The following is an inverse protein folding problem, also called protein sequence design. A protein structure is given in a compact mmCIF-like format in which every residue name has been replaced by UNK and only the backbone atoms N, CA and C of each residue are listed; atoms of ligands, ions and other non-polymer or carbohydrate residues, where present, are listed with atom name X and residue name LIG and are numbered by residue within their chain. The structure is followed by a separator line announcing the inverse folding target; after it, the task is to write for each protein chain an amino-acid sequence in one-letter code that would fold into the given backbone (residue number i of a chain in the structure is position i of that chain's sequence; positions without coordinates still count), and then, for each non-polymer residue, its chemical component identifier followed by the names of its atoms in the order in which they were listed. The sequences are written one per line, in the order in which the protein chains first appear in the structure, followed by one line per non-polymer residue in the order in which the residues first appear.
data_IF_175896027528
#
_entry.id   IF_175896027528
#
_cell.length_a   1.000
_cell.length_b   1.000
_cell.length_c   1.000
_cell.angle_alpha   90.00
_cell.angle_beta   90.00
_cell.angle_gamma   90.00
#
_symmetry.space_group_name_H-M   'P 1'
#
loop_
_entity.id
_entity.type
_entity.pdbx_description
1 polymer ?
#
# COMPACT_ATOMS: atom_id res chain seq x y z
N UNK A 1 -47.19 62.32 -18.20
CA UNK A 1 -45.79 62.89 -17.91
C UNK A 1 -45.09 62.21 -16.83
N UNK A 2 -44.72 60.44 -17.00
CA UNK A 2 -44.55 59.79 -16.03
C UNK A 2 -42.72 60.17 -16.42
N UNK A 3 -42.44 61.18 -15.31
CA UNK A 3 -40.17 61.05 -15.21
C UNK A 3 -39.65 59.66 -15.26
N UNK A 4 -38.93 59.58 -16.06
CA UNK A 4 -38.10 57.95 -16.04
C UNK A 4 -37.02 58.41 -14.88
N UNK A 5 -37.09 57.53 -13.68
CA UNK A 5 -35.90 57.26 -13.08
C UNK A 5 -34.78 57.68 -13.22
N UNK A 6 -33.78 57.71 -12.96
CA UNK A 6 -32.29 57.78 -12.80
C UNK A 6 -31.61 56.35 -12.47
N UNK A 7 -31.07 56.00 -13.76
CA UNK A 7 -30.36 54.53 -13.57
C UNK A 7 -29.17 54.70 -12.55
N UNK A 8 -29.29 53.65 -11.83
CA UNK A 8 -27.73 54.14 -10.60
C UNK A 8 -26.85 53.82 -11.44
N UNK A 9 -25.63 54.49 -11.30
CA UNK A 9 -23.82 54.30 -11.64
C UNK A 9 -23.77 53.57 -11.19
N UNK A 10 -22.42 53.11 -11.96
CA UNK A 10 -21.66 51.89 -12.02
C UNK A 10 -20.94 52.18 -11.51
N UNK A 11 -20.52 51.38 -10.14
CA UNK A 11 -19.81 51.45 -8.88
C UNK A 11 -18.35 51.08 -10.05
N UNK A 12 -17.34 51.59 -9.53
CA UNK A 12 -16.13 51.52 -10.22
C UNK A 12 -15.34 50.36 -9.16
N UNK A 13 -15.13 49.29 -9.62
CA UNK A 13 -14.05 48.01 -8.97
C UNK A 13 -12.35 48.92 -9.07
N UNK A 14 -12.36 48.81 -7.85
CA UNK A 14 -10.33 48.91 -7.13
C UNK A 14 -10.04 48.48 -9.10
N UNK A 15 -9.22 48.79 -9.27
CA UNK A 15 -8.82 48.12 -10.62
C UNK A 15 -7.37 47.60 -9.61
N UNK A 16 -6.47 46.46 -9.83
CA UNK A 16 -5.44 46.21 -9.53
C UNK A 16 -4.11 47.33 -10.12
N UNK A 17 -3.63 47.75 -9.06
CA UNK A 17 -2.45 48.32 -9.25
C UNK A 17 -1.50 47.46 -10.55
N UNK A 18 -0.92 47.94 -11.58
CA UNK A 18 0.02 47.51 -12.70
C UNK A 18 1.40 47.03 -12.01
N UNK A 19 1.70 45.90 -12.13
CA UNK A 19 2.55 45.09 -12.00
C UNK A 19 4.23 45.89 -12.80
N UNK A 20 4.90 46.59 -11.83
CA UNK A 20 6.28 47.34 -13.35
C UNK A 20 6.77 45.86 -13.55
N UNK A 21 7.25 46.22 -14.88
CA UNK A 21 7.89 45.50 -15.64
C UNK A 21 9.31 45.92 -14.84
N UNK A 22 10.12 44.62 -15.61
CA UNK A 22 11.35 44.18 -14.54
C UNK A 22 12.45 45.17 -15.61
N UNK A 23 13.06 46.49 -14.82
CA UNK A 23 14.06 47.26 -15.66
C UNK A 23 15.20 46.55 -15.69
N UNK A 24 16.16 46.77 -16.89
CA UNK A 24 17.24 46.06 -16.94
C UNK A 24 18.27 46.12 -15.67
N UNK A 25 18.78 45.52 -15.25
CA UNK A 25 19.81 45.57 -14.28
C UNK A 25 21.12 46.34 -14.75
N UNK A 26 21.16 47.16 -13.53
CA UNK A 26 22.70 48.58 -13.75
C UNK A 26 23.30 47.72 -12.18
N UNK A 27 24.72 47.64 -12.55
CA UNK A 27 25.31 47.60 -11.35
C UNK A 27 26.06 48.56 -10.57
N UNK A 28 26.03 48.49 -9.74
CA UNK A 28 26.05 49.54 -8.65
C UNK A 28 27.56 50.32 -9.09
N UNK A 29 27.74 51.80 -9.13
CA UNK A 29 29.37 51.81 -9.54
C UNK A 29 30.42 52.16 -8.55
N UNK A 30 29.68 52.33 -7.03
CA UNK A 30 30.77 52.18 -6.04
C UNK A 30 29.73 51.27 -4.85
N UNK A 31 30.92 51.36 -3.75
CA UNK A 31 30.62 50.13 -2.36
C UNK A 31 29.41 51.03 -1.94
N UNK A 32 29.59 52.21 -1.49
CA UNK A 32 28.57 52.99 -1.26
C UNK A 32 26.96 53.06 -1.83
N UNK A 33 27.17 53.20 -3.08
CA UNK A 33 25.60 52.70 -3.51
C UNK A 33 25.52 51.07 -3.69
N UNK A 34 25.90 50.27 -3.46
CA UNK A 34 25.92 48.83 -3.10
C UNK A 34 25.03 48.66 -1.57
N UNK A 35 25.99 49.28 -0.72
CA UNK A 35 25.52 49.17 0.72
C UNK A 35 24.25 50.12 0.64
N UNK A 36 23.97 51.22 -0.15
CA UNK A 36 22.79 51.94 0.40
C UNK A 36 21.55 50.91 -0.46
N UNK A 37 22.01 50.12 -2.02
CA UNK A 37 21.04 49.42 -2.39
C UNK A 37 20.30 48.35 -1.26
N UNK A 38 21.37 47.77 -0.60
CA UNK A 38 21.17 46.51 0.05
C UNK A 38 20.50 46.90 1.67
N UNK A 39 20.60 48.56 2.24
CA UNK A 39 19.89 49.02 3.28
C UNK A 39 18.34 48.95 3.10
N UNK A 40 18.50 49.84 1.77
CA UNK A 40 16.46 49.74 1.35
C UNK A 40 16.27 48.96 1.01
N UNK A 41 17.07 47.56 0.70
CA UNK A 41 16.10 46.19 0.31
C UNK A 41 15.76 45.69 1.91
N UNK A 42 16.87 45.48 2.77
CA UNK A 42 16.48 45.23 4.02
C UNK A 42 15.24 46.01 4.82
N UNK A 43 15.29 47.35 4.50
CA UNK A 43 14.31 48.09 5.27
C UNK A 43 12.85 47.49 4.70
N UNK A 44 12.86 47.43 3.18
CA UNK A 44 11.23 46.80 2.87
C UNK A 44 11.35 45.35 3.02
N UNK A 45 12.22 44.39 2.97
CA UNK A 45 11.70 43.43 3.95
C UNK A 45 11.69 43.29 5.33
N UNK A 46 12.36 43.99 5.95
CA UNK A 46 11.91 44.09 7.55
C UNK A 46 10.31 44.83 7.74
N UNK A 47 9.79 45.70 7.10
CA UNK A 47 8.87 46.31 7.09
C UNK A 47 8.01 45.65 6.64
N UNK A 48 8.06 44.73 5.28
CA UNK A 48 7.13 43.50 5.25
C UNK A 48 6.91 42.38 6.21
N UNK A 49 7.45 42.14 7.06
CA UNK A 49 7.20 41.41 8.28
C UNK A 49 7.40 41.90 9.59
N UNK A 50 6.87 43.38 9.45
CA UNK A 50 6.44 43.97 10.71
C UNK A 50 5.08 43.67 10.90
N UNK A 51 5.04 42.95 12.51
CA UNK A 51 3.84 42.69 12.95
C UNK A 51 3.64 41.04 12.50
N UNK A 52 4.88 40.43 11.59
CA UNK A 52 4.58 38.72 11.82
C UNK A 52 4.76 37.88 12.84
N UNK A 53 5.29 38.31 13.80
CA UNK A 53 5.32 37.80 15.22
C UNK A 53 4.07 38.28 15.94
N UNK A 54 3.40 39.18 15.93
CA UNK A 54 1.93 39.14 16.45
C UNK A 54 1.15 38.27 15.93
N UNK A 55 1.51 38.18 14.77
CA UNK A 55 0.11 37.10 13.55
C UNK A 55 0.38 35.83 14.91
N UNK A 56 1.60 35.83 14.41
CA UNK A 56 2.22 34.08 15.11
C UNK A 56 1.70 33.47 16.37
N UNK A 57 1.95 34.76 17.16
CA UNK A 57 1.54 34.65 18.61
C UNK A 57 0.13 34.79 19.19
N UNK A 58 -0.68 35.54 17.84
CA UNK A 58 -2.26 35.40 18.00
C UNK A 58 -2.78 34.22 17.46
N UNK A 59 -2.13 33.40 16.18
CA UNK A 59 -2.51 32.16 16.35
C UNK A 59 -2.08 30.99 17.05
N UNK A 60 -0.88 30.82 17.56
CA UNK A 60 -0.49 30.12 18.79
C UNK A 60 -1.85 30.43 19.62
N UNK A 61 -2.15 31.22 20.13
CA UNK A 61 -3.34 31.63 21.44
C UNK A 61 -4.25 31.49 20.68
N UNK A 62 -4.96 31.31 19.24
CA UNK A 62 -6.09 30.79 18.69
C UNK A 62 -5.80 29.29 18.84
N UNK A 63 -4.76 28.77 18.25
CA UNK A 63 -4.85 27.32 19.07
C UNK A 63 -5.40 27.03 19.54
N UNK A 64 -4.18 27.22 21.03
CA UNK A 64 -4.41 26.89 22.46
C UNK A 64 -5.92 26.89 22.76
N UNK A 65 -6.85 28.05 22.59
CA UNK A 65 -8.18 28.48 22.83
C UNK A 65 -9.13 27.58 22.35
N UNK A 66 -9.05 26.96 21.12
CA UNK A 66 -9.55 26.33 20.28
C UNK A 66 -9.43 24.83 21.25
N UNK A 67 -8.01 24.33 21.28
CA UNK A 67 -8.03 23.13 22.09
C UNK A 67 -8.49 22.93 23.31
N UNK A 68 -8.53 24.18 23.63
CA UNK A 68 -9.21 24.17 25.51
C UNK A 68 -10.68 24.55 25.44
N UNK A 69 -11.32 24.76 24.24
CA UNK A 69 -12.65 24.54 23.95
C UNK A 69 -13.08 23.38 23.47
N UNK A 70 -12.63 22.96 22.73
CA UNK A 70 -12.96 21.10 22.72
C UNK A 70 -13.29 20.64 23.98
N UNK A 71 -14.74 20.44 23.67
CA UNK A 71 -15.45 19.86 24.43
C UNK A 71 -15.09 18.35 24.92
N UNK A 72 -15.29 17.69 25.95
CA UNK A 72 -15.07 16.19 26.88
C UNK A 72 -15.56 15.72 24.82
N UNK A 73 -16.58 15.78 24.40
CA UNK A 73 -17.09 14.99 23.54
C UNK A 73 -16.71 15.18 22.56
N UNK A 74 -16.66 16.43 21.70
CA UNK A 74 -15.24 16.34 20.82
C UNK A 74 -14.18 16.03 20.76
N UNK A 75 -13.30 15.88 21.98
CA UNK A 75 -12.29 15.23 22.38
C UNK A 75 -12.10 13.29 21.99
N UNK A 76 -13.78 13.01 22.72
CA UNK A 76 -13.83 11.60 22.71
C UNK A 76 -14.20 11.33 20.93
N UNK A 77 -14.66 11.95 20.56
CA UNK A 77 -14.89 11.96 18.96
C UNK A 77 -14.11 11.99 18.44
N UNK A 78 -12.50 13.04 18.16
CA UNK A 78 -11.35 13.00 18.06
C UNK A 78 -10.32 11.37 17.77
N UNK A 79 -10.52 11.12 19.42
CA UNK A 79 -9.77 9.84 19.61
C UNK A 79 -10.42 8.91 18.62
N UNK A 80 -11.98 8.75 19.21
CA UNK A 80 -12.26 7.53 18.79
C UNK A 80 -12.48 7.36 16.79
N UNK A 81 -12.32 8.65 16.17
CA UNK A 81 -12.08 8.67 14.73
C UNK A 81 -10.51 8.38 14.30
N UNK A 82 -9.39 8.83 15.26
CA UNK A 82 -8.26 8.60 15.54
C UNK A 82 -8.09 6.78 15.34
N UNK A 83 -8.52 6.32 16.37
CA UNK A 83 -8.79 4.63 16.77
C UNK A 83 -9.14 4.03 15.17
N UNK A 84 -10.56 4.59 14.76
CA UNK A 84 -10.95 3.67 13.81
C UNK A 84 -10.47 4.14 12.66
N UNK A 85 -9.42 5.19 12.46
CA UNK A 85 -8.66 5.13 11.21
C UNK A 85 -7.63 4.05 11.40
N UNK A 86 -6.84 4.52 12.76
CA UNK A 86 -5.64 2.98 12.95
C UNK A 86 -6.62 1.30 12.59
N UNK A 87 -7.47 1.65 12.88
CA UNK A 87 -8.00 0.11 12.83
C UNK A 87 -8.30 -0.19 11.87
N UNK A 88 -8.87 0.24 11.09
CA UNK A 88 -9.16 0.28 9.28
C UNK A 88 -7.63 0.22 8.61
N UNK A 89 -7.06 1.01 8.77
CA UNK A 89 -5.77 0.99 8.18
C UNK A 89 -4.66 -0.23 8.25
N UNK A 90 -5.01 -0.61 9.80
CA UNK A 90 -4.35 -1.93 10.19
C UNK A 90 -4.76 -2.80 9.48
N UNK A 91 -5.79 -3.13 8.89
CA UNK A 91 -7.15 -4.14 8.87
C UNK A 91 -6.62 -4.17 7.44
N UNK A 92 -6.23 -3.12 6.46
CA UNK A 92 -6.26 -3.27 5.07
C UNK A 92 -4.72 -3.55 4.84
N UNK A 93 -3.79 -3.26 5.56
CA UNK A 93 -2.23 -3.22 5.83
C UNK A 93 -2.27 -4.76 5.42
N UNK A 94 -2.79 -5.66 6.41
CA UNK A 94 -3.36 -6.74 6.94
C UNK A 94 -3.81 -7.68 5.62
N UNK A 95 -4.97 -7.37 5.20
CA UNK A 95 -5.34 -7.91 4.04
C UNK A 95 -4.31 -7.49 2.79
N UNK A 96 -3.93 -7.04 2.05
CA UNK A 96 -2.90 -6.64 1.42
C UNK A 96 -1.53 -7.25 1.50
N UNK A 97 -1.11 -7.47 2.76
CA UNK A 97 0.03 -8.56 3.22
C UNK A 97 -0.38 -9.95 2.98
N UNK A 98 -1.63 -10.48 3.52
CA UNK A 98 -2.10 -11.99 3.26
C UNK A 98 -2.23 -11.57 1.54
N UNK A 99 -2.93 -11.54 0.55
CA UNK A 99 -2.67 -11.15 -0.99
C UNK A 99 -1.65 -11.22 -1.29
N UNK A 100 -0.95 -10.56 -1.09
CA UNK A 100 0.62 -10.59 -1.66
C UNK A 100 1.62 -11.97 -0.80
N UNK A 101 1.45 -12.06 -0.04
CA UNK A 101 2.09 -13.69 0.60
C UNK A 101 1.09 -14.50 -0.12
N UNK A 102 0.17 -14.81 -0.52
CA UNK A 102 -0.32 -15.93 -0.80
C UNK A 102 -0.22 -16.00 -2.61
N UNK A 103 0.10 -15.00 -3.44
CA UNK A 103 0.34 -14.81 -4.72
C UNK A 103 2.43 -15.13 -4.62
N UNK A 104 2.72 -14.83 -3.42
CA UNK A 104 4.26 -15.15 -3.65
C UNK A 104 4.57 -16.47 -3.62
N UNK A 105 3.44 -16.87 -2.32
CA UNK A 105 3.37 -18.78 -2.05
C UNK A 105 3.38 -19.55 -3.46
N UNK A 106 2.11 -19.05 -3.48
CA UNK A 106 1.46 -19.65 -5.11
C UNK A 106 2.91 -19.89 -6.47
N UNK A 107 3.09 -18.35 -6.68
CA UNK A 107 4.55 -18.63 -7.51
C UNK A 107 5.46 -19.53 -6.58
N UNK A 108 5.92 -19.53 -5.65
CA UNK A 108 7.05 -20.65 -5.37
C UNK A 108 6.44 -21.78 -5.44
N UNK A 109 5.34 -21.93 -5.42
CA UNK A 109 4.74 -23.47 -5.41
C UNK A 109 4.03 -24.31 -4.18
N UNK A 110 3.51 -23.53 -3.28
CA UNK A 110 2.95 -23.90 -2.47
C UNK A 110 1.94 -25.08 -2.71
N UNK A 111 1.68 -25.97 -1.72
CA UNK A 111 0.87 -27.19 -2.14
C UNK A 111 -0.43 -26.21 -1.10
N UNK A 112 -0.75 -25.61 -0.45
CA UNK A 112 -1.28 -24.38 -0.03
C UNK A 112 -1.03 -23.19 0.56
N UNK A 113 -1.31 -22.15 -0.40
CA UNK A 113 -0.85 -20.65 -0.10
C UNK A 113 -1.41 -20.09 1.01
N UNK A 114 -2.93 -20.20 1.39
CA UNK A 114 -3.06 -19.94 2.74
C UNK A 114 -2.63 -20.31 3.68
N UNK A 115 -1.70 -21.54 3.81
CA UNK A 115 -1.19 -21.87 4.85
C UNK A 115 0.24 -20.80 5.44
N UNK A 116 0.38 -20.23 3.93
CA UNK A 116 2.03 -19.81 4.13
C UNK A 116 1.65 -18.32 4.51
N UNK A 117 -0.10 -17.81 4.21
CA UNK A 117 -0.13 -16.44 5.23
C UNK A 117 -0.29 -16.65 6.63
N UNK A 118 -0.55 -17.83 7.15
CA UNK A 118 -0.81 -18.14 8.63
C UNK A 118 0.60 -17.86 9.24
N UNK A 119 1.62 -18.44 8.77
CA UNK A 119 2.90 -19.38 9.05
C UNK A 119 3.58 -17.56 8.72
N UNK A 120 3.49 -16.70 7.78
CA UNK A 120 4.68 -15.64 7.85
C UNK A 120 4.36 -14.13 8.31
N UNK A 121 2.76 -14.15 8.01
CA UNK A 121 1.64 -13.11 8.99
C UNK A 121 1.52 -13.63 10.17
N UNK A 122 2.15 -14.30 10.87
CA UNK A 122 2.07 -15.03 12.79
C UNK A 122 2.26 -13.59 13.32
N UNK A 123 3.28 -12.91 12.77
CA UNK A 123 4.10 -11.28 13.64
C UNK A 123 3.85 -10.24 12.86
N UNK A 124 4.74 -9.54 13.20
CA UNK A 124 4.61 -7.95 12.55
C UNK A 124 4.67 -8.01 11.26
N UNK A 125 4.21 -7.54 10.52
CA UNK A 125 4.23 -7.00 9.26
C UNK A 125 5.68 -6.15 8.82
N UNK A 126 6.17 -6.50 8.04
CA UNK A 126 7.63 -5.86 7.99
C UNK A 126 7.38 -4.79 7.24
N UNK A 127 7.76 -3.25 7.47
CA UNK A 127 7.68 -2.35 7.21
C UNK A 127 8.49 -1.49 6.94
N UNK A 128 8.94 -0.49 5.72
CA UNK A 128 9.92 0.03 5.53
C UNK A 128 9.07 1.31 4.45
N UNK A 129 9.36 2.52 5.40
CA UNK A 129 8.92 3.81 4.83
C UNK A 129 7.67 3.83 5.39
N UNK A 130 6.73 3.58 6.58
CA UNK A 130 5.55 3.17 6.40
C UNK A 130 4.08 2.42 5.58
N UNK A 131 5.37 2.16 4.83
CA UNK A 131 4.81 1.11 3.32
C UNK A 131 5.14 -0.38 3.67
N UNK A 132 4.40 -1.30 3.38
CA UNK A 132 4.55 -2.93 3.47
C UNK A 132 6.17 -3.08 2.72
N UNK A 133 7.34 -3.85 3.30
CA UNK A 133 8.27 -4.10 2.91
C UNK A 133 7.95 -5.84 1.75
N UNK A 134 8.02 -5.47 0.67
CA UNK A 134 7.81 -6.77 0.17
C UNK A 134 8.79 -7.78 -0.17
N UNK A 135 10.04 -7.08 0.03
CA UNK A 135 10.87 -7.73 -0.30
C UNK A 135 11.19 -8.87 0.91
N UNK A 136 11.18 -8.33 1.76
CA UNK A 136 11.05 -8.81 3.15
C UNK A 136 10.00 -9.90 3.21
N UNK A 137 8.57 -9.65 2.72
CA UNK A 137 7.83 -10.74 2.73
C UNK A 137 8.31 -11.96 1.79
N UNK A 138 8.59 -11.66 0.76
CA UNK A 138 9.05 -12.78 -0.50
C UNK A 138 10.48 -13.05 0.54
N UNK A 139 11.18 -12.65 0.75
CA UNK A 139 12.51 -13.47 1.67
C UNK A 139 11.88 -14.50 2.93
N UNK A 140 11.15 -13.87 3.59
CA UNK A 140 9.96 -15.03 4.84
C UNK A 140 9.21 -16.40 3.84
N UNK A 141 8.67 -15.87 2.55
CA UNK A 141 7.84 -16.94 2.12
C UNK A 141 9.01 -17.70 1.40
N UNK A 142 10.49 -16.94 1.11
CA UNK A 142 11.20 -18.21 0.53
C UNK A 142 12.00 -19.25 2.13
N UNK A 143 12.26 -18.26 3.03
CA UNK A 143 12.61 -19.00 4.02
C UNK A 143 11.70 -20.33 4.44
N UNK A 144 10.22 -19.44 4.57
CA UNK A 144 9.55 -20.83 5.02
C UNK A 144 9.21 -21.93 4.02
N UNK A 145 9.90 -21.98 2.80
CA UNK A 145 10.15 -22.95 1.98
C UNK A 145 11.20 -23.57 1.66
N UNK A 146 12.48 -23.12 2.27
CA UNK A 146 13.61 -23.90 2.44
C UNK A 146 13.41 -24.81 4.20
N UNK A 147 12.62 -24.06 5.38
CA UNK A 147 12.71 -24.67 6.54
C UNK A 147 11.42 -25.87 6.81
N UNK A 148 10.62 -25.59 5.63
CA UNK A 148 9.64 -26.78 5.32
C UNK A 148 9.13 -27.25 4.14
N UNK A 149 10.13 -27.78 3.57
CA UNK A 149 10.38 -28.45 2.19
C UNK A 149 8.29 -29.15 1.68
N UNK A 150 8.16 -29.94 2.80
CA UNK A 150 6.98 -30.01 2.51
C UNK A 150 5.56 -29.71 1.91
N UNK A 151 5.74 -28.05 2.85
CA UNK A 151 4.89 -27.32 1.78
C UNK A 151 4.69 -26.57 0.50
N UNK A 152 6.06 -27.29 0.00
CA UNK A 152 6.18 -27.00 -1.51
C UNK A 152 5.89 -28.25 -2.56
N UNK A 153 5.17 -28.04 -3.44
CA UNK A 153 5.24 -29.17 -4.64
C UNK A 153 6.89 -29.47 -5.05
N UNK A 154 7.09 -30.37 -4.62
CA UNK A 154 8.81 -31.18 -5.22
C UNK A 154 8.29 -31.95 -6.21
N UNK A 155 8.32 -32.12 -7.30
CA UNK A 155 8.27 -32.97 -8.41
C UNK A 155 8.51 -34.14 -8.26
N UNK A 156 9.28 -34.52 -7.22
CA UNK A 156 9.28 -36.31 -7.05
C UNK A 156 7.98 -36.65 -6.29
N UNK A 157 7.23 -37.45 -7.35
CA UNK A 157 6.53 -38.08 -7.50
C UNK A 157 5.56 -37.59 -8.50
N UNK A 158 5.89 -38.38 -9.96
CA UNK A 158 5.00 -38.18 -11.38
C UNK A 158 5.08 -39.33 -10.74
N UNK A 159 4.10 -40.26 -10.21
CA UNK A 159 3.35 -41.76 -9.99
C UNK A 159 3.47 -41.83 -11.88
N UNK A 160 4.40 -42.60 -12.67
CA UNK A 160 3.81 -43.41 -14.14
C UNK A 160 2.47 -42.71 -14.16
N UNK A 161 2.07 -42.06 -15.10
CA UNK A 161 0.54 -42.52 -15.16
C UNK A 161 0.36 -43.28 -15.54
N UNK A 162 -0.87 -44.29 -15.23
CA UNK A 162 -1.68 -45.09 -16.13
C UNK A 162 -1.77 -45.03 -16.83
N UNK A 163 -1.09 -44.91 -17.78
CA UNK A 163 -1.49 -44.62 -19.46
C UNK A 163 -3.28 -45.69 -19.63
N UNK A 164 -4.26 -44.92 -19.46
CA UNK A 164 -5.48 -45.80 -19.82
C UNK A 164 -5.42 -46.02 -21.42
N UNK A 165 -5.31 -47.20 -21.82
CA UNK A 165 -4.94 -47.43 -23.06
C UNK A 165 -6.47 -46.84 -23.76
N UNK A 166 -6.03 -45.96 -25.42
CA UNK A 166 -7.19 -45.77 -26.35
C UNK A 166 -7.75 -46.44 -26.37
N UNK A 167 -9.13 -46.40 -27.32
CA UNK A 167 -10.18 -47.49 -27.10
C UNK A 167 -9.60 -48.10 -29.01
N UNK A 168 -8.90 -48.97 -28.85
CA UNK A 168 -8.86 -49.79 -30.60
C UNK A 168 -7.59 -50.44 -30.46
N UNK A 169 -6.54 -50.67 -29.63
CA UNK A 169 -5.21 -50.40 -29.63
C UNK A 169 -4.78 -51.78 -28.89
N UNK A 170 -5.08 -53.19 -29.42
CA UNK A 170 -5.06 -54.58 -28.92
C UNK A 170 -3.41 -54.48 -28.23
N UNK A 171 -3.23 -54.93 -26.92
CA UNK A 171 -2.26 -54.57 -25.67
C UNK A 171 -2.33 -56.25 -25.57
N UNK A 172 -0.88 -56.50 -26.49
CA UNK A 172 -0.92 -58.05 -26.33
C UNK A 172 0.17 -58.21 -24.78
N UNK A 173 -0.74 -59.20 -23.45
CA UNK A 173 -0.82 -59.88 -22.41
C UNK A 173 0.27 -60.16 -22.09
N UNK A 174 1.72 -59.19 -21.66
CA UNK A 174 2.70 -59.95 -20.91
C UNK A 174 2.14 -60.71 -19.55
N UNK A 175 2.33 -61.88 -19.47
CA UNK A 175 2.27 -62.63 -18.09
C UNK A 175 3.31 -62.40 -17.46
N UNK A 176 2.81 -62.16 -16.11
CA UNK A 176 3.28 -61.76 -14.83
C UNK A 176 2.68 -61.74 -13.71
N UNK A 177 2.12 -63.08 -13.41
CA UNK A 177 2.65 -63.07 -11.24
C UNK A 177 1.50 -62.90 -10.83
N UNK A 178 0.43 -62.91 -11.60
CA UNK A 178 -0.91 -63.32 -10.31
C UNK A 178 -1.79 -64.62 -10.67
N UNK A 179 -1.55 -65.24 -11.57
CA UNK A 179 -2.37 -66.75 -11.73
C UNK A 179 -1.83 -68.00 -10.76
N UNK A 180 -1.48 -68.01 -10.00
CA UNK A 180 -0.89 -69.36 -9.39
C UNK A 180 -1.85 -70.15 -8.32
N UNK A 181 -2.27 -68.67 -7.24
CA UNK A 181 -3.49 -69.16 -6.35
C UNK A 181 -5.32 -69.74 -6.92
N UNK A 182 -5.16 -69.17 -7.78
CA UNK A 182 -6.65 -68.87 -8.55
C UNK A 182 -6.61 -70.64 -9.19
N UNK A 183 -5.33 -71.17 -10.04
CA UNK A 183 -5.44 -72.43 -10.41
C UNK A 183 -5.63 -73.24 -9.78
N UNK A 184 -4.52 -73.36 -8.30
CA UNK A 184 -4.96 -74.57 -7.20
C UNK A 184 -6.24 -75.12 -6.93
N UNK A 185 -7.00 -74.03 -6.49
CA UNK A 185 -8.83 -74.04 -6.02
C UNK A 185 -9.34 -75.01 -7.19
N UNK A 186 -9.57 -74.94 -8.54
CA UNK A 186 -10.01 -75.64 -9.63
C UNK A 186 -9.44 -76.93 -9.50
N UNK A 187 -8.39 -77.41 -9.17
CA UNK A 187 -8.13 -78.86 -9.11
C UNK A 187 -8.17 -79.70 -8.42
N UNK A 188 -8.78 -78.67 -6.84
CA UNK A 188 -9.06 -79.47 -5.85
C UNK A 188 -11.10 -79.80 -6.16
N UNK A 189 -11.36 -79.08 -6.57
CA UNK A 189 -12.84 -79.89 -6.73
C UNK A 189 -13.39 -80.44 -8.09
N UNK A 190 -12.38 -80.88 -8.66
CA UNK A 190 -12.93 -82.16 -9.84
C UNK A 190 -12.32 -83.53 -9.52
N UNK A 191 -11.66 -83.55 -8.23
CA UNK A 191 -11.18 -85.10 -8.55
C UNK A 191 -12.27 -86.23 -6.62
N UNK A 192 -13.24 -85.33 -6.47
CA UNK A 192 -14.30 -86.34 -5.62
C UNK A 192 -16.06 -85.78 -6.37
N UNK A 193 -16.17 -86.67 -7.66
CA UNK A 193 -17.07 -87.93 -6.64
C UNK A 193 -18.20 -87.93 -6.92
#
# INVERSE_FOLDING_TARGET
MSDPTPSPEPTLEPTPDPTPEPSPFTAPASQEELDRIIEARLARERKRFEGFDAIKEKAAKWDQLEEEKKTPSEKAIEEAAAKARAEVASKYERQIAEGRVESIAAAVGFIDPADAVLRVLSGDLPKKDDELDVDELKKRVEQLAKDKPHLVKTEQRQRPGRQEPKPGVKVAAAAGEKGKAAAAIRQLRGARG
#
